data_IF_786255293366
#
_entry.id   IF_786255293366
#
_cell.length_a   1.000
_cell.length_b   1.000
_cell.length_c   1.000
_cell.angle_alpha   90.00
_cell.angle_beta   90.00
_cell.angle_gamma   90.00
#
_symmetry.space_group_name_H-M   'P 1'
#
loop_
_entity.id
_entity.type
_entity.pdbx_description
1 polymer ?
#
# COMPACT_ATOMS: atom_id res chain seq x y z
N UNK A 1 -3.60 -7.72 -50.30
CA UNK A 1 -4.03 -7.57 -48.70
C UNK A 1 -5.65 -6.91 -48.40
N UNK A 2 -6.42 -7.42 -47.85
CA UNK A 2 -7.79 -6.67 -47.08
C UNK A 2 -7.17 -6.08 -45.95
N UNK A 3 -7.46 -4.31 -45.94
CA UNK A 3 -7.14 -3.64 -45.06
C UNK A 3 -8.96 -3.33 -44.61
N UNK A 4 -9.15 -3.92 -43.72
CA UNK A 4 -10.44 -3.63 -42.93
C UNK A 4 -9.90 -2.02 -42.08
N UNK A 5 -11.19 -0.98 -42.29
CA UNK A 5 -10.77 0.34 -41.33
C UNK A 5 -11.11 -0.08 -40.32
N UNK A 6 -10.53 0.96 -39.30
CA UNK A 6 -10.40 0.77 -37.75
C UNK A 6 -12.37 0.36 -36.87
N UNK A 7 -13.05 1.43 -37.92
CA UNK A 7 -14.39 1.16 -37.71
C UNK A 7 -14.84 -0.05 -37.82
N UNK A 8 -14.93 -1.24 -39.11
CA UNK A 8 -15.11 -2.16 -39.56
C UNK A 8 -14.94 -3.08 -38.11
N UNK A 9 -13.61 -3.11 -38.17
CA UNK A 9 -12.94 -4.27 -36.84
C UNK A 9 -13.88 -3.75 -35.60
N UNK A 10 -14.36 -2.61 -35.00
CA UNK A 10 -14.94 -2.26 -33.84
C UNK A 10 -16.50 -2.27 -34.02
N UNK A 11 -16.70 -2.49 -35.18
CA UNK A 11 -18.09 -3.05 -35.23
C UNK A 11 -18.35 -4.28 -35.44
N UNK A 12 -17.24 -5.31 -35.41
CA UNK A 12 -17.47 -6.78 -35.81
C UNK A 12 -16.88 -7.65 -34.38
N UNK A 13 -16.45 -6.59 -33.32
CA UNK A 13 -16.15 -7.15 -31.57
C UNK A 13 -17.71 -7.09 -31.06
N UNK A 14 -18.23 -8.24 -30.46
CA UNK A 14 -19.12 -8.19 -30.04
C UNK A 14 -18.98 -7.88 -28.41
N UNK A 15 -19.54 -6.26 -28.25
CA UNK A 15 -19.36 -5.98 -26.91
C UNK A 15 -20.30 -6.54 -26.36
N UNK A 16 -20.58 -7.65 -25.11
CA UNK A 16 -21.90 -7.61 -24.24
C UNK A 16 -22.34 -6.98 -23.84
N UNK A 17 -23.56 -6.93 -23.73
CA UNK A 17 -24.54 -5.80 -23.45
C UNK A 17 -24.22 -5.79 -21.62
N UNK A 18 -24.20 -4.35 -21.49
CA UNK A 18 -23.50 -4.55 -19.73
C UNK A 18 -24.20 -4.81 -18.92
N UNK A 19 -25.35 -6.06 -19.08
CA UNK A 19 -26.37 -6.59 -18.77
C UNK A 19 -26.24 -8.54 -18.13
N UNK A 20 -25.19 -8.96 -18.94
CA UNK A 20 -24.70 -10.42 -18.70
C UNK A 20 -23.86 -10.50 -17.55
N UNK A 21 -24.24 -10.46 -16.47
CA UNK A 21 -23.56 -10.76 -15.03
C UNK A 21 -24.32 -11.10 -14.13
N UNK A 22 -25.13 -12.18 -15.15
CA UNK A 22 -26.18 -12.72 -13.78
C UNK A 22 -25.66 -14.45 -14.17
N UNK A 23 -24.32 -14.37 -12.66
CA UNK A 23 -24.32 -15.88 -12.24
C UNK A 23 -23.10 -15.46 -11.26
N UNK A 24 -23.20 -14.66 -10.59
CA UNK A 24 -22.42 -14.09 -9.31
C UNK A 24 -23.54 -15.39 -8.28
N UNK A 25 -22.99 -16.39 -7.69
CA UNK A 25 -23.70 -17.02 -6.91
C UNK A 25 -23.54 -16.60 -5.59
N UNK A 26 -24.93 -16.44 -5.19
CA UNK A 26 -25.50 -15.79 -3.24
C UNK A 26 -24.01 -16.34 -2.90
N UNK A 27 -22.60 -15.28 -2.18
CA UNK A 27 -21.98 -16.30 -1.62
C UNK A 27 -22.91 -16.08 0.02
N UNK A 28 -22.54 -17.16 0.19
CA UNK A 28 -23.04 -17.55 1.69
C UNK A 28 -22.47 -16.62 3.06
N UNK A 29 -23.35 -15.90 3.71
CA UNK A 29 -23.04 -15.00 4.93
C UNK A 29 -21.72 -14.93 5.14
N UNK A 30 -21.60 -13.53 4.34
CA UNK A 30 -19.75 -12.99 4.94
C UNK A 30 -19.68 -13.44 6.76
N UNK A 31 -18.99 -14.26 6.92
CA UNK A 31 -17.64 -13.93 8.43
C UNK A 31 -17.43 -12.52 8.25
N UNK A 32 -17.36 -11.77 9.43
CA UNK A 32 -16.77 -10.39 9.24
C UNK A 32 -15.26 -10.41 8.75
N UNK A 33 -14.90 -11.22 8.05
CA UNK A 33 -13.80 -11.22 7.29
C UNK A 33 -13.74 -10.10 6.14
N UNK A 34 -12.96 -9.27 6.74
CA UNK A 34 -12.33 -7.86 5.58
C UNK A 34 -11.73 -8.29 4.67
N UNK A 35 -11.30 -8.62 2.79
CA UNK A 35 -10.80 -9.36 2.12
C UNK A 35 -9.80 -8.16 1.85
N UNK A 36 -8.81 -7.88 3.11
CA UNK A 36 -7.35 -7.24 2.89
C UNK A 36 -6.06 -8.15 2.44
N UNK A 37 -5.72 -7.82 1.46
CA UNK A 37 -4.48 -8.68 0.67
C UNK A 37 -3.96 -7.39 -0.11
N UNK A 38 -2.43 -7.98 -0.67
CA UNK A 38 -1.75 -6.93 -1.52
C UNK A 38 -1.60 -7.22 -3.05
N UNK A 39 -1.59 -6.61 -4.07
CA UNK A 39 -1.40 -6.48 -5.51
C UNK A 39 -0.51 -6.35 -5.67
N UNK A 40 0.48 -7.15 -6.86
CA UNK A 40 1.98 -6.90 -6.52
C UNK A 40 1.74 -6.26 -8.50
N UNK A 41 1.65 -4.93 -9.40
CA UNK A 41 1.75 -4.36 -10.31
C UNK A 41 3.61 -5.17 -10.66
N UNK A 42 3.59 -5.97 -11.66
CA UNK A 42 4.61 -7.25 -12.14
C UNK A 42 5.83 -5.40 -13.04
N UNK A 43 4.59 -4.50 -13.65
CA UNK A 43 5.48 -3.72 -14.86
C UNK A 43 6.09 -2.90 -14.10
N UNK A 44 6.27 -2.37 -12.82
CA UNK A 44 7.00 -1.87 -11.77
C UNK A 44 7.80 -2.58 -10.82
N UNK A 45 7.49 -3.70 -10.57
CA UNK A 45 8.47 -4.72 -9.73
C UNK A 45 9.73 -4.86 -10.71
N UNK A 46 10.70 -4.45 -9.96
CA UNK A 46 12.07 -4.85 -10.29
C UNK A 46 12.42 -6.29 -8.89
N UNK A 47 11.86 -6.96 -8.52
CA UNK A 47 12.34 -8.04 -7.62
C UNK A 47 13.49 -7.68 -6.68
N UNK A 48 13.58 -6.27 -5.73
CA UNK A 48 14.34 -6.38 -5.22
C UNK A 48 14.06 -7.29 -3.52
N UNK A 49 12.81 -7.54 -3.47
CA UNK A 49 12.46 -8.29 -2.32
C UNK A 49 12.57 -7.52 -0.84
N UNK A 50 12.32 -6.37 -1.35
CA UNK A 50 12.42 -5.50 0.23
C UNK A 50 10.80 -6.09 0.73
N UNK A 51 9.68 -6.61 -0.12
CA UNK A 51 8.19 -6.33 0.82
C UNK A 51 8.20 -7.82 1.43
N UNK A 52 9.24 -8.69 0.94
CA UNK A 52 9.44 -10.31 1.49
C UNK A 52 10.22 -9.90 2.68
N UNK A 53 10.98 -9.33 2.63
CA UNK A 53 11.76 -9.52 4.22
C UNK A 53 11.28 -8.60 5.37
N UNK A 54 10.18 -7.47 4.96
CA UNK A 54 9.59 -6.55 5.71
C UNK A 54 8.37 -7.49 6.25
N UNK A 55 7.80 -8.06 5.26
CA UNK A 55 6.23 -9.07 5.38
C UNK A 55 6.36 -10.10 6.83
N UNK A 56 6.03 -9.29 8.31
CA UNK A 56 6.22 -10.28 9.47
C UNK A 56 4.91 -11.94 8.94
N UNK A 57 4.20 -11.57 8.41
CA UNK A 57 3.03 -12.71 7.90
C UNK A 57 3.00 -14.11 6.83
N UNK A 58 4.16 -13.46 6.08
CA UNK A 58 4.78 -14.66 5.73
C UNK A 58 3.55 -14.40 4.43
N UNK A 59 3.08 -13.37 3.82
CA UNK A 59 2.02 -13.05 2.93
C UNK A 59 2.72 -13.23 1.64
N UNK A 60 4.22 -13.19 0.72
CA UNK A 60 4.81 -13.44 0.11
C UNK A 60 5.72 -14.77 0.47
N UNK A 61 6.13 -14.98 -1.13
CA UNK A 61 6.94 -15.77 -1.48
C UNK A 61 7.77 -15.63 -2.85
N UNK A 62 9.31 -16.17 -2.75
CA UNK A 62 10.28 -15.73 -3.60
C UNK A 62 9.55 -16.76 -4.74
N UNK A 63 9.48 -15.90 -6.17
CA UNK A 63 9.32 -16.78 -7.60
C UNK A 63 10.06 -16.61 -8.31
N UNK A 64 9.88 -17.25 -9.80
CA UNK A 64 11.12 -17.05 -10.23
C UNK A 64 11.60 -15.49 -11.04
N UNK A 65 12.64 -15.70 -11.49
CA UNK A 65 13.40 -14.47 -11.90
C UNK A 65 13.42 -13.72 -11.36
N UNK A 66 13.64 -13.53 -9.92
CA UNK A 66 13.60 -12.88 -9.14
C UNK A 66 12.37 -12.02 -8.31
N UNK A 67 11.05 -12.83 -9.05
CA UNK A 67 9.85 -11.94 -9.20
C UNK A 67 9.52 -12.35 -7.30
N UNK A 68 8.54 -11.34 -6.76
CA UNK A 68 7.98 -11.67 -5.38
C UNK A 68 6.03 -12.22 -5.89
N UNK A 69 6.13 -13.62 -5.49
CA UNK A 69 4.32 -13.63 -5.74
C UNK A 69 3.98 -13.92 -3.99
N UNK A 70 2.46 -13.49 -4.51
CA UNK A 70 1.35 -13.37 -3.11
C UNK A 70 1.02 -14.62 -2.74
N UNK A 71 1.44 -15.66 -1.77
CA UNK A 71 0.90 -17.14 -1.75
C UNK A 71 0.14 -17.29 -0.59
N UNK A 72 0.03 -16.52 0.15
CA UNK A 72 -0.65 -16.24 1.33
C UNK A 72 -1.18 -15.16 1.61
N UNK A 73 -2.53 -15.00 0.64
CA UNK A 73 -2.85 -13.45 0.56
C UNK A 73 -3.98 -13.48 1.96
N UNK A 74 -4.81 -13.99 2.30
CA UNK A 74 -5.45 -14.39 3.64
C UNK A 74 -4.77 -14.42 5.07
N UNK A 75 -3.25 -14.39 5.16
CA UNK A 75 -2.25 -14.04 6.37
C UNK A 75 -2.12 -12.61 6.39
N UNK A 76 -2.29 -12.00 5.35
CA UNK A 76 -2.32 -10.24 5.49
C UNK A 76 -2.83 -9.61 6.70
N UNK A 77 -2.11 -8.55 7.60
CA UNK A 77 -2.55 -7.93 8.81
C UNK A 77 -3.87 -7.37 8.18
N UNK A 78 -5.39 -6.95 8.62
CA UNK A 78 -5.77 -6.28 7.94
C UNK A 78 -5.49 -4.90 8.40
N UNK A 79 -5.38 -3.62 7.31
CA UNK A 79 -5.13 -3.11 7.53
C UNK A 79 -3.89 -2.05 7.50
N UNK A 80 -2.81 -3.10 7.60
CA UNK A 80 -1.63 -3.17 7.02
C UNK A 80 -0.98 -2.37 5.96
N UNK A 81 -0.12 -1.37 5.65
CA UNK A 81 0.11 -1.15 4.21
C UNK A 81 1.72 -1.04 4.46
N UNK A 82 2.12 -1.61 5.05
CA UNK A 82 3.83 -1.40 5.72
C UNK A 82 4.65 -1.57 4.52
N UNK A 83 4.29 -2.55 3.89
CA UNK A 83 5.27 -3.69 2.37
C UNK A 83 4.96 -2.91 1.50
N UNK A 84 3.84 -1.71 1.66
CA UNK A 84 4.01 -0.97 -0.02
C UNK A 84 4.82 0.41 0.51
N UNK A 85 4.91 0.62 1.51
CA UNK A 85 5.41 1.86 1.89
C UNK A 85 7.04 1.93 1.83
N UNK A 86 7.44 0.52 2.00
CA UNK A 86 8.98 -0.01 2.14
C UNK A 86 9.02 -0.25 -0.30
N UNK A 87 8.53 -0.49 -0.51
CA UNK A 87 8.81 -0.65 -1.88
C UNK A 87 9.58 0.44 -2.83
N UNK A 88 10.11 0.38 -3.21
CA UNK A 88 11.32 1.68 -3.82
C UNK A 88 10.36 2.19 -5.05
N UNK A 89 9.65 1.35 -5.62
CA UNK A 89 9.30 1.11 -7.24
C UNK A 89 7.32 1.66 -7.04
N UNK A 90 7.32 1.85 -5.92
CA UNK A 90 5.60 1.61 -5.49
C UNK A 90 4.89 0.83 -5.99
N UNK A 91 5.18 -0.84 -6.30
CA UNK A 91 4.53 -1.61 -7.10
C UNK A 91 3.86 -2.35 -6.26
N UNK A 92 3.44 -2.28 -4.90
CA UNK A 92 2.49 -3.03 -4.27
C UNK A 92 1.93 -2.17 -3.74
N UNK A 93 0.48 -2.60 -4.16
CA UNK A 93 -1.09 -1.60 -4.56
C UNK A 93 -1.45 -2.34 -3.03
N UNK A 94 -2.59 -1.94 -2.30
CA UNK A 94 -3.67 -2.32 -1.80
C UNK A 94 -5.01 -1.58 -1.77
N UNK A 95 -5.82 -2.13 -2.78
CA UNK A 95 -6.90 -1.18 -3.38
C UNK A 95 -8.14 -1.06 -2.27
N UNK A 96 -8.02 -1.59 -1.54
CA UNK A 96 -9.02 -0.81 -0.17
C UNK A 96 -8.33 -0.23 0.75
N UNK A 97 -6.83 0.29 0.42
CA UNK A 97 -6.58 1.90 1.17
C UNK A 97 -6.66 3.08 1.06
N UNK A 98 -6.62 3.96 1.82
CA UNK A 98 -7.64 4.98 1.95
C UNK A 98 -6.52 5.91 1.14
N UNK A 99 -5.14 5.96 1.19
CA UNK A 99 -4.68 6.83 0.90
C UNK A 99 -3.43 6.22 -0.60
N UNK A 100 -3.60 7.95 -1.47
CA UNK A 100 -2.89 7.36 -2.46
C UNK A 100 -0.85 7.43 -2.49
N UNK A 101 -0.12 7.00 -3.34
CA UNK A 101 -0.73 5.79 -3.97
C UNK A 101 -0.76 4.75 -3.90
N UNK A 102 -0.23 4.07 -2.50
CA UNK A 102 -0.59 2.50 -2.25
C UNK A 102 -1.83 1.70 -2.50
N UNK A 103 -3.23 2.76 -2.33
CA UNK A 103 -4.64 2.01 -2.95
C UNK A 103 -4.82 1.50 -4.52
N UNK A 104 -3.65 2.26 -5.71
CA UNK A 104 -3.43 1.94 -7.08
C UNK A 104 -4.05 2.98 -7.58
N UNK A 105 -4.00 4.47 -7.04
CA UNK A 105 -3.68 5.66 -7.83
C UNK A 105 -2.53 6.27 -8.83
N UNK A 106 -2.27 6.92 -9.21
CA UNK A 106 -1.07 7.10 -10.13
C UNK A 106 -0.22 7.68 -9.24
N UNK A 107 1.02 7.08 -9.40
CA UNK A 107 2.11 7.38 -8.81
C UNK A 107 2.83 8.97 -8.57
N UNK A 108 2.67 10.02 -8.13
CA UNK A 108 3.57 11.11 -8.57
C UNK A 108 4.78 11.25 -7.46
N UNK A 109 5.65 11.73 -8.00
CA UNK A 109 6.70 12.20 -7.08
C UNK A 109 6.11 12.83 -5.62
N UNK A 110 5.47 13.65 -5.71
CA UNK A 110 5.15 14.50 -4.55
C UNK A 110 4.08 12.94 -3.22
N UNK A 111 3.09 12.19 -4.12
CA UNK A 111 2.34 11.30 -3.54
C UNK A 111 3.44 10.23 -2.61
N UNK A 112 4.37 10.22 -3.48
CA UNK A 112 5.11 8.97 -3.70
C UNK A 112 6.36 9.38 -2.19
N UNK A 113 6.78 10.44 -1.98
CA UNK A 113 7.63 11.19 -1.29
C UNK A 113 6.68 11.45 0.50
N UNK A 114 5.29 11.55 0.40
CA UNK A 114 4.14 11.91 1.43
C UNK A 114 3.84 10.49 1.88
N UNK A 115 3.52 9.99 1.33
CA UNK A 115 3.62 7.65 2.10
C UNK A 115 4.72 7.18 2.67
N UNK A 116 5.88 7.56 1.89
CA UNK A 116 6.91 7.28 2.95
C UNK A 116 7.96 8.02 4.00
N UNK A 117 7.62 9.05 4.06
CA UNK A 117 7.85 10.02 5.14
C UNK A 117 7.04 9.66 6.29
N UNK A 118 7.89 9.10 7.31
CA UNK A 118 6.83 8.52 8.38
C UNK A 118 6.59 10.13 9.39
N UNK A 119 5.65 10.45 9.87
CA UNK A 119 5.07 11.22 10.08
C UNK A 119 5.96 11.79 12.22
N UNK A 120 6.83 12.66 11.64
CA UNK A 120 8.02 12.06 12.49
C UNK A 120 9.33 12.99 12.19
N UNK A 121 9.64 12.88 11.11
CA UNK A 121 10.97 14.14 10.26
C UNK A 121 10.79 15.33 11.88
N UNK A 122 10.81 15.29 13.00
CA UNK A 122 11.75 16.04 13.78
C UNK A 122 12.78 16.79 12.93
N UNK A 123 12.27 18.07 12.52
CA UNK A 123 13.32 18.70 11.88
C UNK A 123 14.52 19.21 13.33
N UNK A 124 15.22 19.27 13.04
CA UNK A 124 16.71 19.54 13.85
C UNK A 124 16.06 21.09 14.53
N UNK A 125 15.29 22.05 14.36
CA UNK A 125 14.76 22.95 14.69
C UNK A 125 13.60 22.52 15.93
N UNK A 126 12.16 22.06 15.45
CA UNK A 126 11.55 21.12 16.60
C UNK A 126 12.12 20.35 17.35
N UNK A 127 13.15 19.47 17.17
CA UNK A 127 13.98 18.78 18.07
C UNK A 127 14.44 19.83 19.50
N UNK A 128 15.26 21.06 18.69
CA UNK A 128 15.53 21.69 19.37
C UNK A 128 14.43 23.02 20.24
N UNK A 129 13.52 23.12 19.79
CA UNK A 129 12.20 23.48 20.60
C UNK A 129 11.90 22.77 21.52
N UNK A 130 11.51 21.28 21.53
CA UNK A 130 11.20 20.53 22.34
C UNK A 130 12.02 20.44 23.61
N UNK A 131 13.03 19.86 23.33
CA UNK A 131 14.46 20.03 23.81
C UNK A 131 14.79 21.30 24.87
N UNK A 132 14.53 22.92 24.49
CA UNK A 132 13.99 23.92 24.76
C UNK A 132 13.50 23.98 25.92
N UNK A 133 11.96 23.63 25.98
CA UNK A 133 10.91 23.75 26.53
C UNK A 133 10.62 22.65 27.31
N UNK A 134 11.11 21.37 27.54
CA UNK A 134 11.99 20.29 28.99
C UNK A 134 12.73 21.06 29.71
N UNK A 135 14.07 21.86 29.46
CA UNK A 135 15.17 22.69 29.52
C UNK A 135 14.06 23.39 30.47
N UNK A 136 13.41 24.04 30.38
CA UNK A 136 12.33 25.18 30.81
C UNK A 136 11.62 24.54 31.90
N UNK A 137 11.01 23.34 31.72
CA UNK A 137 10.42 22.57 32.74
C UNK A 137 11.03 22.28 33.63
N UNK A 138 12.17 21.97 33.67
CA UNK A 138 13.04 21.28 34.76
C UNK A 138 13.91 22.30 35.75
N UNK A 139 13.15 23.48 35.97
CA UNK A 139 13.49 24.61 36.98
C UNK A 139 12.34 24.57 37.96
N UNK A 140 11.14 24.07 37.69
CA UNK A 140 10.28 23.61 38.66
C UNK A 140 10.35 22.25 39.89
N UNK A 141 10.68 22.59 40.43
CA UNK A 141 11.74 21.19 41.62
C UNK A 141 10.45 20.89 42.17
N UNK A 142 10.09 20.06 41.82
CA UNK A 142 9.87 19.11 43.13
C UNK A 142 10.25 18.17 44.06
N UNK A 143 10.93 18.84 44.84
CA UNK A 143 11.43 18.19 46.42
C UNK A 143 10.58 18.96 47.08
N UNK A 144 9.44 18.39 47.53
CA UNK A 144 9.34 18.79 48.97
C UNK A 144 10.45 19.16 50.03
N UNK A 145 10.25 20.01 50.18
CA UNK A 145 11.33 20.39 51.60
C UNK A 145 11.13 19.10 52.82
N UNK A 146 11.68 18.38 53.10
CA UNK A 146 11.73 17.55 54.28
C UNK A 146 12.22 18.46 55.57
N UNK A 147 10.92 18.55 56.18
CA UNK A 147 11.17 18.78 57.70
C UNK A 147 12.72 19.15 58.78
#
# INVERSE_FOLDING_TARGET
MRTQDAATILAGLPVPDSHACESIRKADKPDDWTPWFPVIDYDRCVGCRQCLDFCLFGVYSPGKDRAVQVTNPAGCKTGCPACARVCPHAAIIFPKYAQSPINGDQVTEDNWKACRTMPGEMSPDHLKEMLALRRAKKGKTLIRDGS
#
